data_IF_823525939201
#
_entry.id   IF_823525939201
#
_cell.length_a   1.000
_cell.length_b   1.000
_cell.length_c   1.000
_cell.angle_alpha   90.00
_cell.angle_beta   90.00
_cell.angle_gamma   90.00
#
_symmetry.space_group_name_H-M   'P 1'
#
loop_
_entity.id
_entity.type
_entity.pdbx_description
1 polymer ?
#
# COMPACT_ATOMS: atom_id res chain seq x y z
N UNK A 1 -5.97 -18.62 21.31
CA UNK A 1 -7.18 -17.81 20.58
C UNK A 1 -6.10 -17.47 18.97
N UNK A 2 -6.97 -18.57 18.26
CA UNK A 2 -6.41 -18.32 16.85
C UNK A 2 -6.56 -17.04 16.26
N UNK A 3 -5.39 -16.37 15.77
CA UNK A 3 -5.05 -15.45 14.69
C UNK A 3 -3.88 -16.10 13.97
N UNK A 4 -3.73 -16.91 14.08
CA UNK A 4 -2.54 -18.02 12.53
C UNK A 4 -2.84 -18.54 11.18
N UNK A 5 -4.31 -18.46 11.35
CA UNK A 5 -5.40 -18.85 10.40
C UNK A 5 -5.65 -18.63 9.20
N UNK A 6 -5.20 -16.93 9.59
CA UNK A 6 -5.54 -16.22 8.04
C UNK A 6 -4.53 -16.33 6.71
N UNK A 7 -3.52 -16.83 7.24
CA UNK A 7 -2.15 -16.20 6.63
C UNK A 7 -1.92 -17.17 5.64
N UNK A 8 -2.05 -18.85 5.61
CA UNK A 8 -1.66 -19.64 4.27
C UNK A 8 -2.31 -19.78 3.50
N UNK A 9 -3.32 -19.17 3.34
CA UNK A 9 -4.18 -19.31 1.91
C UNK A 9 -3.98 -17.78 0.63
N UNK A 10 -2.96 -17.12 1.42
CA UNK A 10 -2.22 -16.25 -0.20
C UNK A 10 -0.74 -16.64 -0.16
N UNK A 11 -0.54 -17.07 -0.58
CA UNK A 11 0.81 -17.32 -1.33
C UNK A 11 1.06 -16.43 -2.16
N UNK A 12 1.13 -15.08 -2.04
CA UNK A 12 1.10 -13.93 -2.53
C UNK A 12 2.27 -13.44 -1.78
N UNK A 13 3.52 -13.01 -2.49
CA UNK A 13 4.33 -12.34 -2.06
C UNK A 13 4.67 -11.08 -3.07
N UNK A 14 5.07 -10.09 -2.61
CA UNK A 14 5.52 -9.32 -3.67
C UNK A 14 6.70 -9.69 -4.65
N UNK A 15 6.54 -9.41 -6.06
CA UNK A 15 7.21 -10.09 -6.74
C UNK A 15 8.03 -9.10 -7.37
N UNK A 16 9.32 -8.74 -7.72
CA UNK A 16 9.61 -8.10 -8.92
C UNK A 16 9.56 -7.58 -10.21
N UNK A 17 9.00 -8.45 -10.87
CA UNK A 17 8.76 -8.33 -12.08
C UNK A 17 6.80 -9.24 -12.26
N UNK A 18 6.56 -7.73 -12.60
CA UNK A 18 4.95 -8.38 -12.77
C UNK A 18 4.57 -8.43 -14.25
N UNK A 19 3.55 -8.53 -14.81
CA UNK A 19 2.94 -8.59 -15.57
C UNK A 19 2.12 -7.69 -15.74
N UNK A 20 1.99 -7.30 -17.19
CA UNK A 20 0.04 -6.48 -16.98
C UNK A 20 -1.11 -6.96 -16.57
N UNK A 21 -1.22 -8.16 -17.20
CA UNK A 21 -2.12 -9.16 -15.85
C UNK A 21 -2.56 -9.05 -14.87
N UNK A 22 -1.93 -9.39 -14.39
CA UNK A 22 -1.12 -9.17 -13.19
C UNK A 22 -1.45 -8.48 -11.67
N UNK A 23 -0.95 -7.11 -12.61
CA UNK A 23 -1.35 -6.16 -12.20
C UNK A 23 -2.44 -5.34 -12.05
N UNK A 24 -3.31 -5.52 -13.20
CA UNK A 24 -4.66 -5.51 -12.92
C UNK A 24 -5.84 -6.26 -12.09
N UNK A 25 -4.88 -7.73 -12.21
CA UNK A 25 -5.51 -8.62 -11.07
C UNK A 25 -5.66 -7.85 -9.58
N UNK A 26 -4.23 -7.68 -9.57
CA UNK A 26 -3.84 -7.47 -7.74
C UNK A 26 -3.30 -6.12 -7.54
N UNK A 27 -3.29 -5.37 -8.29
CA UNK A 27 -2.94 -3.88 -8.14
C UNK A 27 -4.64 -3.07 -8.20
N UNK A 28 -5.42 -3.72 -8.89
CA UNK A 28 -6.70 -2.74 -9.25
C UNK A 28 -7.32 -2.17 -7.96
N UNK A 29 -7.76 -1.06 -7.87
CA UNK A 29 -8.59 0.14 -6.78
C UNK A 29 -9.65 -0.21 -6.46
N UNK A 30 -10.40 -0.80 -5.73
CA UNK A 30 -11.79 -1.02 -4.90
C UNK A 30 -12.57 0.37 -4.51
N UNK A 31 -13.65 0.43 -4.73
CA UNK A 31 -14.24 1.78 -4.24
C UNK A 31 -14.16 2.19 -2.95
N UNK A 32 -13.69 1.68 -1.78
CA UNK A 32 -13.46 1.28 -0.61
C UNK A 32 -12.39 2.21 -0.49
N UNK A 33 -11.42 1.98 -1.27
CA UNK A 33 -9.99 2.49 -1.38
C UNK A 33 -10.14 3.65 -1.81
N UNK A 34 -10.60 3.78 -2.76
CA UNK A 34 -11.00 5.91 -3.31
C UNK A 34 -11.19 6.11 -2.31
N UNK A 35 -12.31 5.98 -1.10
CA UNK A 35 -12.48 6.55 -0.04
C UNK A 35 -11.40 7.35 0.31
N UNK A 36 -10.60 6.24 1.04
CA UNK A 36 -9.40 6.20 1.61
C UNK A 36 -7.96 7.71 0.86
N UNK A 37 -8.06 7.35 0.08
CA UNK A 37 -7.58 8.26 -0.92
C UNK A 37 -8.31 9.44 -1.44
N UNK A 38 -9.38 10.07 -0.89
CA UNK A 38 -10.08 11.42 -0.99
C UNK A 38 -9.83 12.55 -0.81
N UNK A 39 -9.64 13.22 -1.27
CA UNK A 39 -8.52 14.62 -1.23
C UNK A 39 -7.09 14.83 -1.10
N UNK A 40 -6.60 13.46 -0.88
CA UNK A 40 -4.82 13.47 -1.22
C UNK A 40 -4.56 13.62 -3.18
N UNK A 41 -3.33 14.22 -3.41
CA UNK A 41 -2.74 14.45 -4.48
C UNK A 41 -1.35 14.38 -4.61
N UNK A 42 -0.76 13.98 -5.65
CA UNK A 42 0.81 13.79 -6.75
C UNK A 42 1.08 12.67 -5.46
N UNK A 43 1.80 12.33 -4.90
CA UNK A 43 3.05 12.06 -3.99
C UNK A 43 2.21 10.95 -2.96
N UNK A 44 1.31 12.52 -2.05
CA UNK A 44 0.72 11.52 -1.05
C UNK A 44 -0.21 10.83 -1.24
N UNK A 45 -0.67 10.67 -2.54
CA UNK A 45 -1.90 9.29 -3.06
C UNK A 45 -0.97 8.44 -3.44
N UNK A 46 -0.05 8.47 -4.44
CA UNK A 46 0.36 7.62 -4.81
C UNK A 46 1.44 6.54 -3.91
N UNK A 47 2.26 7.43 -2.97
CA UNK A 47 3.01 7.11 -1.79
C UNK A 47 1.89 6.08 -0.60
N UNK A 48 0.75 6.61 -0.64
CA UNK A 48 0.09 5.94 0.60
C UNK A 48 -1.00 4.35 -0.21
N UNK A 49 -1.43 4.60 -1.88
CA UNK A 49 -1.55 3.44 -2.12
C UNK A 49 -0.42 2.22 -2.06
N UNK A 50 0.50 3.07 -2.64
CA UNK A 50 1.66 1.68 -2.76
C UNK A 50 2.04 1.58 -1.35
N UNK A 51 2.28 1.81 -0.24
CA UNK A 51 2.01 1.31 1.53
C UNK A 51 1.15 0.45 1.44
N UNK A 52 -0.08 0.86 1.44
CA UNK A 52 -1.56 -0.16 2.04
C UNK A 52 -1.35 -1.40 0.51
N UNK A 53 -1.23 -1.62 -0.51
CA UNK A 53 -0.54 -2.71 -1.21
C UNK A 53 0.39 -3.67 -0.63
N UNK A 54 1.49 -2.94 -0.10
CA UNK A 54 2.62 -3.16 -0.02
C UNK A 54 2.43 -4.77 1.34
N UNK A 55 2.07 -3.64 1.88
CA UNK A 55 1.27 -4.28 3.44
C UNK A 55 0.21 -5.07 3.55
N UNK A 56 -0.59 -5.45 2.10
CA UNK A 56 -1.34 -6.45 2.19
C UNK A 56 -0.21 -7.69 1.52
N UNK A 57 0.85 -7.57 1.13
CA UNK A 57 1.98 -8.80 0.20
C UNK A 57 2.73 -9.06 1.69
N UNK A 58 3.06 -8.08 2.13
CA UNK A 58 4.65 -8.32 2.72
C UNK A 58 4.22 -8.80 4.11
N UNK A 59 3.49 -7.90 4.97
CA UNK A 59 3.29 -7.47 6.34
C UNK A 59 3.66 -6.78 6.87
N UNK A 60 4.77 -5.75 6.37
CA UNK A 60 4.74 -4.73 6.77
C UNK A 60 5.05 -3.86 5.93
N UNK A 61 5.62 -2.78 6.19
CA UNK A 61 5.50 -1.44 5.56
C UNK A 61 6.96 -0.89 4.74
N UNK A 62 7.16 -0.60 3.71
CA UNK A 62 8.46 -0.42 3.37
C UNK A 62 8.83 0.97 4.08
N UNK A 63 10.16 1.05 4.97
CA UNK A 63 10.62 2.69 4.68
C UNK A 63 11.35 2.96 3.50
N UNK A 64 11.53 2.31 2.21
CA UNK A 64 12.27 3.27 1.05
C UNK A 64 11.45 2.91 -0.47
N UNK A 65 11.42 3.85 -0.98
CA UNK A 65 11.08 3.60 -2.57
C UNK A 65 11.67 2.14 -3.45
N UNK A 66 13.00 1.88 -2.58
CA UNK A 66 13.73 1.25 -3.56
C UNK A 66 13.54 -0.13 -3.31
N UNK A 67 12.63 -0.86 -2.14
CA UNK A 67 11.75 -2.04 -2.11
C UNK A 67 11.06 -2.02 -3.03
N UNK A 68 10.45 -1.02 -3.61
CA UNK A 68 9.19 -0.89 -4.36
C UNK A 68 9.61 -1.29 -6.32
N UNK A 69 9.10 -2.63 -6.83
CA UNK A 69 9.65 -2.36 -8.19
C UNK A 69 9.24 -1.73 -9.13
N UNK A 70 9.72 -0.98 -9.90
CA UNK A 70 9.61 0.02 -10.72
C UNK A 70 7.82 0.16 -11.66
N UNK A 71 7.81 -1.66 -12.09
CA UNK A 71 6.79 -1.74 -13.07
C UNK A 71 5.30 -1.47 -11.62
N UNK A 72 5.43 -1.93 -10.49
CA UNK A 72 4.42 -1.38 -9.79
C UNK A 72 4.34 0.12 -9.77
N UNK A 73 4.97 0.89 -9.43
CA UNK A 73 5.21 2.50 -9.12
C UNK A 73 4.82 3.35 -10.07
N UNK A 74 4.74 2.65 -11.52
CA UNK A 74 4.41 3.22 -13.19
C UNK A 74 2.56 2.53 -12.91
N UNK A 75 2.66 1.62 -12.62
CA UNK A 75 0.97 0.98 -13.04
C UNK A 75 -0.01 1.90 -12.07
N UNK A 76 0.64 1.83 -10.33
CA UNK A 76 0.24 2.23 -9.54
C UNK A 76 0.04 4.37 -9.38
N UNK A 77 0.75 4.79 -10.32
CA UNK A 77 0.58 6.55 -11.02
C UNK A 77 -0.42 6.41 -12.09
N UNK A 78 -0.52 5.33 -12.79
CA UNK A 78 -1.44 5.43 -13.62
C UNK A 78 -2.78 5.30 -13.63
N UNK A 79 -3.35 4.28 -12.49
CA UNK A 79 -4.43 4.20 -11.43
C UNK A 79 -5.08 5.86 -10.46
N UNK A 80 -3.92 6.04 -10.08
CA UNK A 80 -4.33 7.14 -9.14
C UNK A 80 -4.04 8.77 -9.82
N UNK A 81 -4.22 8.41 -11.24
CA UNK A 81 -3.47 9.57 -12.53
C UNK A 81 -2.29 10.53 -11.70
N UNK A 82 -1.40 9.91 -11.36
CA UNK A 82 -0.41 10.81 -10.81
C UNK A 82 1.00 10.72 -10.91
N UNK A 83 2.03 11.56 -11.07
CA UNK A 83 3.40 10.97 -11.84
C UNK A 83 4.30 10.02 -11.42
N UNK A 84 5.02 9.10 -11.47
CA UNK A 84 5.86 7.92 -11.23
C UNK A 84 6.99 8.55 -9.98
N UNK A 85 7.51 9.34 -10.86
CA UNK A 85 8.50 10.70 -10.09
C UNK A 85 7.95 11.52 -9.15
N UNK A 86 6.46 11.86 -8.74
CA UNK A 86 5.73 12.20 -7.52
C UNK A 86 6.23 11.06 -6.22
N UNK A 87 6.70 10.47 -6.28
CA UNK A 87 7.05 9.08 -5.20
C UNK A 87 8.52 9.39 -5.15
N UNK A 88 9.33 9.99 -6.07
CA UNK A 88 10.76 10.16 -5.37
C UNK A 88 10.70 11.49 -4.09
N UNK A 89 9.24 12.51 -3.97
CA UNK A 89 9.33 13.13 -2.94
C UNK A 89 8.54 12.59 -1.54
N UNK A 90 8.12 11.45 -2.14
CA UNK A 90 7.03 10.61 -0.88
C UNK A 90 8.34 10.44 0.25
N UNK A 91 8.10 10.77 1.33
CA UNK A 91 8.24 10.83 2.79
C UNK A 91 7.93 9.16 3.40
N UNK A 92 8.98 8.22 3.35
CA UNK A 92 8.36 7.13 3.91
C UNK A 92 8.35 6.93 5.27
N UNK A 93 9.46 7.15 5.99
CA UNK A 93 9.58 7.53 7.18
C UNK A 93 9.72 8.82 8.24
N UNK A 94 9.36 9.65 7.22
CA UNK A 94 8.93 10.89 8.05
C UNK A 94 7.50 10.85 8.38
N UNK A 95 6.90 11.89 8.85
CA UNK A 95 5.68 11.80 9.78
C UNK A 95 4.41 11.94 8.47
N UNK A 96 4.66 12.10 7.42
CA UNK A 96 3.58 11.91 6.32
C UNK A 96 3.90 10.10 6.50
N UNK A 97 4.53 9.60 6.07
CA UNK A 97 4.48 8.32 5.73
C UNK A 97 4.06 7.39 7.17
N UNK A 98 4.57 7.85 8.20
CA UNK A 98 3.85 7.21 9.61
C UNK A 98 2.43 7.35 9.78
N UNK A 99 1.95 8.69 9.44
CA UNK A 99 0.59 8.48 9.32
C UNK A 99 -0.34 7.99 8.42
N UNK A 100 0.14 8.00 7.37
CA UNK A 100 -0.76 6.91 6.61
C UNK A 100 -0.35 5.41 6.34
N UNK A 101 0.80 4.95 7.17
CA UNK A 101 0.62 3.89 8.04
C UNK A 101 -0.23 3.64 9.11
N UNK A 102 -0.54 4.68 10.07
CA UNK A 102 -1.77 4.30 10.82
C UNK A 102 -3.16 4.12 10.27
N UNK A 103 -3.37 5.09 9.35
CA UNK A 103 -4.68 4.84 8.68
C UNK A 103 -4.61 3.85 7.78
N UNK A 104 -3.73 3.37 7.42
CA UNK A 104 -3.63 2.00 6.45
C UNK A 104 -3.96 0.75 7.56
N UNK A 105 -3.13 0.97 8.50
CA UNK A 105 -3.57 0.06 9.28
C UNK A 105 -5.17 0.08 10.12
N UNK A 106 -5.89 1.10 10.36
CA UNK A 106 -7.06 1.15 10.87
C UNK A 106 -7.67 0.87 9.62
N UNK A 107 -7.91 1.26 9.10
CA UNK A 107 -8.81 1.01 7.60
C UNK A 107 -8.56 -0.93 7.06
N UNK A 108 -7.52 -1.15 7.51
CA UNK A 108 -7.01 -2.67 7.20
C UNK A 108 -8.18 -3.66 8.70
N UNK A 109 -8.17 -2.74 9.63
CA UNK A 109 -9.03 -3.36 10.97
C UNK A 109 -7.85 -3.60 12.31
N UNK A 110 -6.70 -3.74 11.70
CA UNK A 110 -5.69 -3.80 12.48
C UNK A 110 -5.89 -3.00 13.51
N UNK A 111 -5.98 -1.25 13.68
CA UNK A 111 -5.89 -0.58 14.47
C UNK A 111 -6.88 -0.94 15.82
N UNK A 112 -7.13 -2.06 15.96
CA UNK A 112 -8.12 -2.53 17.44
C UNK A 112 -7.74 -3.73 18.08
N UNK A 113 -6.67 -4.19 18.10
CA UNK A 113 -6.23 -4.81 19.57
C UNK A 113 -4.92 -4.12 20.51
N UNK A 114 -5.44 -2.86 20.90
CA UNK A 114 -5.23 -2.29 21.81
C UNK A 114 -5.69 -0.92 22.77
N UNK A 115 -6.82 -1.48 23.11
CA UNK A 115 -7.98 -1.52 24.33
C UNK A 115 -8.55 -2.25 25.08
N UNK A 116 -7.44 -3.12 26.30
CA UNK A 116 -7.55 -3.95 26.91
C UNK A 116 -6.13 -3.92 27.57
N UNK A 117 -5.75 -3.19 28.16
CA UNK A 117 -4.88 -3.35 29.19
C UNK A 117 -5.11 -2.07 30.96
#
# INVERSE_FOLDING_TARGET
MSSHLFRVLRGEFLKWHWSKDELETRWSLSVGKLVLLLGRIGRDRLGCEILLKFFQFQDFFSNDQKSIPHEIVVYVASVTNSAPEDLDAYEWDGCTGQRHRKKNLSFLGYAAQRASI
#
